data_IF_612900604368
#
_entry.id   IF_612900604368
#
_cell.length_a   1.000
_cell.length_b   1.000
_cell.length_c   1.000
_cell.angle_alpha   90.00
_cell.angle_beta   90.00
_cell.angle_gamma   90.00
#
_symmetry.space_group_name_H-M   'P 1'
#
loop_
_entity.id
_entity.type
_entity.pdbx_description
1 polymer ?
#
# COMPACT_ATOMS: atom_id res chain seq x y z
N UNK A 1 -5.38 17.58 1.33
CA UNK A 1 -4.75 16.37 0.31
C UNK A 1 -5.05 15.12 1.42
N UNK A 2 -5.60 14.00 1.51
CA UNK A 2 -6.16 13.32 2.44
C UNK A 2 -4.96 12.66 2.47
N UNK A 3 -3.93 12.17 1.92
CA UNK A 3 -3.05 11.30 1.95
C UNK A 3 -1.91 12.15 2.71
N UNK A 4 -1.60 13.20 3.44
CA UNK A 4 -1.13 13.97 4.27
C UNK A 4 -1.23 14.06 5.42
N UNK A 5 -2.40 13.28 5.71
CA UNK A 5 -2.63 12.89 6.93
C UNK A 5 -2.84 11.16 7.50
N UNK A 6 -2.17 10.47 6.46
CA UNK A 6 -2.06 8.97 6.28
C UNK A 6 -1.00 9.02 7.53
N UNK A 7 -1.08 8.17 8.42
CA UNK A 7 0.13 7.74 9.39
C UNK A 7 0.41 6.44 9.37
N UNK A 8 0.76 5.54 7.78
CA UNK A 8 1.55 4.60 8.19
C UNK A 8 3.10 4.44 7.29
N UNK A 9 3.47 5.72 8.11
CA UNK A 9 5.00 5.85 7.86
C UNK A 9 5.64 7.41 9.02
N UNK A 10 6.68 6.75 9.46
CA UNK A 10 7.35 8.25 10.20
C UNK A 10 8.37 8.81 9.64
N UNK A 11 8.65 10.11 9.99
CA UNK A 11 9.50 11.33 9.31
C UNK A 11 10.96 11.27 9.07
N UNK A 12 11.92 9.78 10.02
CA UNK A 12 12.96 9.17 9.96
C UNK A 12 13.10 8.31 9.18
N UNK A 13 11.58 7.73 8.35
CA UNK A 13 11.79 6.58 7.42
C UNK A 13 12.46 7.03 6.01
N UNK A 14 12.79 6.49 5.40
CA UNK A 14 13.49 6.68 3.65
C UNK A 14 12.09 7.02 2.46
N UNK A 15 12.80 8.01 2.25
CA UNK A 15 12.09 9.13 0.88
C UNK A 15 11.79 7.67 0.28
N UNK A 16 11.80 7.10 -0.41
CA UNK A 16 11.25 5.85 -1.41
C UNK A 16 10.49 5.25 -0.85
N UNK A 17 10.60 4.81 0.51
CA UNK A 17 9.33 3.88 1.31
C UNK A 17 8.03 4.89 1.24
N UNK A 18 8.85 6.00 1.85
CA UNK A 18 7.57 6.98 2.09
C UNK A 18 6.66 7.28 0.71
N UNK A 19 7.05 7.60 -0.48
CA UNK A 19 6.71 7.55 -1.61
C UNK A 19 5.94 6.46 -1.99
N UNK A 20 6.21 5.33 -2.16
CA UNK A 20 5.35 3.84 -2.47
C UNK A 20 4.30 4.14 -1.21
N UNK A 21 4.70 4.19 0.07
CA UNK A 21 3.08 3.81 0.65
C UNK A 21 2.02 4.81 0.44
N UNK A 22 2.64 6.16 0.14
CA UNK A 22 1.67 7.37 -0.50
C UNK A 22 0.84 7.12 -1.79
N UNK A 23 1.85 6.64 -2.82
CA UNK A 23 1.43 5.69 -4.15
C UNK A 23 0.16 4.61 -3.84
N UNK A 24 0.41 4.15 -3.10
CA UNK A 24 -0.34 2.94 -2.69
C UNK A 24 -1.10 3.43 -1.77
N UNK A 25 -1.72 4.47 -0.79
CA UNK A 25 -3.11 4.92 -0.17
C UNK A 25 -3.14 5.51 -1.31
N UNK A 26 -3.01 6.84 -2.26
CA UNK A 26 -3.65 7.36 -3.09
C UNK A 26 -5.11 6.13 -4.16
N UNK A 27 -3.84 4.79 -4.24
CA UNK A 27 -4.57 4.07 -5.68
C UNK A 27 -4.95 3.35 -4.41
N UNK A 28 -5.28 3.08 -3.61
CA UNK A 28 -6.54 2.29 -2.51
C UNK A 28 -7.94 3.02 -2.50
N UNK A 29 -7.52 4.43 -2.39
CA UNK A 29 -8.38 5.57 -2.67
C UNK A 29 -9.28 5.84 -3.86
N UNK A 30 -8.68 6.17 -5.13
CA UNK A 30 -8.73 6.28 -5.91
C UNK A 30 -9.46 5.05 -6.63
N UNK A 31 -9.19 3.67 -6.28
CA UNK A 31 -9.86 2.11 -6.78
C UNK A 31 -11.38 2.54 -6.19
N UNK A 32 -11.50 2.60 -4.34
CA UNK A 32 -12.77 2.96 -4.10
C UNK A 32 -13.47 4.16 -4.24
N UNK A 33 -13.44 5.08 -5.05
CA UNK A 33 -13.49 6.39 -5.92
C UNK A 33 -14.60 6.00 -6.84
N UNK A 34 -14.01 5.20 -7.38
CA UNK A 34 -14.22 4.54 -9.10
C UNK A 34 -15.41 3.25 -8.27
N UNK A 35 -15.36 2.83 -7.57
CA UNK A 35 -16.09 1.65 -7.27
C UNK A 35 -17.78 2.50 -6.41
N UNK A 36 -17.55 3.99 -6.69
CA UNK A 36 -18.61 4.56 -5.52
C UNK A 36 -18.85 4.66 -4.01
N UNK A 37 -17.40 4.09 -3.51
CA UNK A 37 -17.63 3.36 -1.88
C UNK A 37 -17.08 2.20 -1.96
N UNK A 38 -16.72 1.62 -0.43
CA UNK A 38 -16.33 0.50 -0.18
C UNK A 38 -17.42 -0.43 -0.05
N UNK A 39 -18.57 0.14 1.07
CA UNK A 39 -19.23 -0.66 1.29
C UNK A 39 -20.82 -0.35 1.08
N UNK A 40 -20.78 0.68 -0.34
CA UNK A 40 -22.18 0.86 -1.09
C UNK A 40 -22.52 2.42 -0.87
N UNK A 41 -23.36 2.42 -1.97
CA UNK A 41 -23.76 4.06 -2.31
C UNK A 41 -23.80 4.99 -1.09
N UNK A 42 -24.15 4.77 -0.06
CA UNK A 42 -24.97 5.94 0.96
C UNK A 42 -23.94 6.16 2.18
N UNK A 43 -22.61 5.35 1.91
CA UNK A 43 -21.72 6.16 2.74
C UNK A 43 -20.83 7.78 3.12
N UNK A 44 -21.10 8.43 3.72
CA UNK A 44 -20.56 9.69 3.92
C UNK A 44 -18.90 9.85 3.56
N UNK A 45 -18.24 8.67 4.00
CA UNK A 45 -16.46 8.45 4.32
C UNK A 45 -16.16 6.90 3.21
N UNK A 46 -15.80 7.82 2.15
CA UNK A 46 -15.12 6.55 1.22
C UNK A 46 -14.14 5.33 1.87
N UNK A 47 -13.16 5.99 2.72
CA UNK A 47 -12.99 5.31 3.61
C UNK A 47 -12.73 5.33 5.07
N UNK A 48 -12.31 4.50 6.24
CA UNK A 48 -12.11 5.02 7.54
C UNK A 48 -11.17 4.83 7.78
N UNK A 49 -11.11 5.73 8.87
CA UNK A 49 -9.57 5.86 9.74
C UNK A 49 -9.19 5.00 10.81
N UNK A 50 -9.38 3.80 10.62
CA UNK A 50 -9.10 2.53 11.07
C UNK A 50 -8.05 1.87 10.61
N UNK A 51 -7.51 0.98 11.39
CA UNK A 51 -6.37 -0.15 10.93
C UNK A 51 -7.30 -1.02 9.60
N UNK A 52 -8.08 -1.34 9.39
CA UNK A 52 -8.97 -1.87 8.66
C UNK A 52 -8.85 -1.25 7.21
N UNK A 53 -8.38 -0.05 6.98
CA UNK A 53 -8.76 0.88 5.99
C UNK A 53 -7.79 1.82 5.84
N UNK A 54 -7.22 2.72 6.40
CA UNK A 54 -5.99 3.76 6.21
C UNK A 54 -6.31 4.55 7.81
N UNK A 55 -4.64 4.15 8.33
CA UNK A 55 -4.96 5.19 9.87
C UNK A 55 -4.78 7.05 9.67
N UNK A 56 -5.69 7.43 9.38
CA UNK A 56 -5.97 9.25 9.39
C UNK A 56 -5.42 9.73 10.71
N UNK A 57 -4.82 10.64 11.12
CA UNK A 57 -4.32 11.70 11.92
C UNK A 57 -4.61 13.14 12.05
N UNK A 58 -4.52 13.41 10.55
CA UNK A 58 -5.28 14.86 10.17
C UNK A 58 -4.47 16.16 9.96
N UNK A 59 -4.71 17.10 10.14
CA UNK A 59 -3.68 18.17 9.58
C UNK A 59 -2.62 18.47 10.68
N UNK A 60 -2.74 18.00 11.88
CA UNK A 60 -1.79 18.17 12.72
C UNK A 60 -0.18 17.68 12.51
N UNK A 61 -0.20 16.49 11.49
CA UNK A 61 0.46 15.96 11.09
C UNK A 61 1.52 16.38 10.17
N UNK A 62 0.52 17.38 9.38
CA UNK A 62 1.52 18.18 8.05
C UNK A 62 2.60 18.84 8.71
N UNK A 63 2.56 19.05 10.30
CA UNK A 63 3.43 20.26 10.46
C UNK A 63 4.80 19.56 11.06
N UNK A 64 4.25 17.84 11.92
CA UNK A 64 5.29 17.52 12.17
C UNK A 64 5.82 16.39 11.39
N UNK A 65 5.70 16.48 10.14
CA UNK A 65 6.26 15.03 8.88
C UNK A 65 6.28 15.66 7.61
N UNK A 66 7.14 16.73 7.45
CA UNK A 66 7.47 17.53 6.51
C UNK A 66 7.82 16.42 5.10
N UNK A 67 8.65 15.21 5.66
CA UNK A 67 9.17 14.63 4.58
C UNK A 67 8.09 13.71 3.89
N UNK A 68 7.27 13.38 4.68
CA UNK A 68 5.42 12.87 4.33
C UNK A 68 5.01 14.09 2.92
N UNK A 69 4.90 15.39 3.71
CA UNK A 69 4.38 16.27 2.79
C UNK A 69 5.27 16.14 1.66
N UNK A 70 6.66 16.08 1.42
CA UNK A 70 7.63 16.25 0.41
C UNK A 70 7.13 14.96 -0.37
N UNK A 71 7.41 13.44 0.44
CA UNK A 71 6.90 12.32 -0.69
C UNK A 71 5.28 12.73 -1.29
N UNK A 72 4.30 13.42 -0.72
CA UNK A 72 3.42 12.82 -1.35
C UNK A 72 3.22 14.56 -2.78
N UNK A 73 4.17 15.44 -2.23
CA UNK A 73 3.84 16.24 -3.34
C UNK A 73 5.08 15.77 -4.93
N UNK A 74 6.03 14.80 -4.46
CA UNK A 74 6.69 14.17 -5.83
C UNK A 74 6.15 13.72 -6.03
N UNK A 75 4.98 12.50 -5.55
CA UNK A 75 4.36 11.24 -6.25
C UNK A 75 2.84 12.16 -6.50
N UNK A 76 2.98 13.44 -6.53
CA UNK A 76 1.20 14.18 -7.11
C UNK A 76 0.91 13.68 -8.32
N UNK A 77 -0.10 12.91 -8.07
CA UNK A 77 -1.15 12.40 -9.36
C UNK A 77 -0.73 11.08 -9.50
N UNK A 78 0.28 10.59 -9.09
CA UNK A 78 0.71 9.32 -9.20
C UNK A 78 -0.13 7.83 -8.63
N UNK A 79 -0.35 7.00 -9.23
CA UNK A 79 -1.22 5.88 -8.87
C UNK A 79 -0.79 4.43 -9.95
N UNK A 80 -1.01 3.04 -8.95
CA UNK A 80 -1.20 1.77 -9.64
C UNK A 80 -2.09 1.56 -10.81
N UNK A 81 -2.23 0.40 -11.63
CA UNK A 81 -2.99 0.14 -12.46
C UNK A 81 -2.37 -0.70 -12.95
N UNK A 82 -3.45 -1.54 -13.43
CA UNK A 82 -3.83 -3.09 -13.96
C UNK A 82 -4.47 -2.82 -15.00
N UNK A 83 -4.27 -3.39 -15.93
CA UNK A 83 -5.05 -3.34 -17.35
C UNK A 83 -5.26 -1.76 -17.84
N UNK A 84 -4.94 -0.49 -16.89
CA UNK A 84 -5.88 0.54 -17.46
C UNK A 84 -6.37 1.34 -16.15
N UNK A 85 -7.04 0.37 -15.42
CA UNK A 85 -7.48 0.67 -14.49
C UNK A 85 -6.65 0.38 -13.18
N UNK A 86 -7.12 1.73 -11.90
CA UNK A 86 -6.53 1.81 -10.65
C UNK A 86 -6.79 -0.03 -10.19
N UNK A 87 -5.50 -0.29 -9.35
CA UNK A 87 -5.86 -1.33 -8.24
C UNK A 87 -6.78 -1.67 -7.63
N UNK A 88 -6.62 -2.09 -6.32
CA UNK A 88 -6.52 -2.37 -4.56
C UNK A 88 -5.42 -2.67 -4.33
N UNK A 89 -4.88 -1.73 -4.25
CA UNK A 89 -3.34 -1.39 -3.73
C UNK A 89 -3.38 -2.25 -2.42
N UNK A 90 -3.67 -3.05 -1.63
CA UNK A 90 -3.56 -3.75 -0.30
C UNK A 90 -2.07 -3.61 0.07
N UNK A 91 -1.91 -3.38 1.25
CA UNK A 91 -0.82 -3.18 2.14
C UNK A 91 -1.19 -3.87 3.65
N UNK A 92 0.00 -3.91 3.99
CA UNK A 92 0.08 -4.67 5.85
C UNK A 92 1.46 -4.29 6.29
N UNK A 93 1.54 -4.39 7.74
CA UNK A 93 2.77 -4.50 7.81
C UNK A 93 3.45 -5.35 7.72
N UNK A 94 3.49 -6.53 7.75
CA UNK A 94 4.22 -7.58 7.17
C UNK A 94 4.52 -8.29 8.50
N UNK A 95 5.01 -9.75 8.04
CA UNK A 95 5.52 -10.45 9.09
C UNK A 95 6.89 -11.60 8.58
N UNK A 96 7.54 -12.31 9.80
CA UNK A 96 8.72 -12.69 9.35
C UNK A 96 8.77 -14.09 8.51
N UNK A 97 7.53 -14.73 8.55
CA UNK A 97 7.26 -15.21 6.97
C UNK A 97 7.21 -15.16 5.59
N UNK A 98 6.93 -13.30 5.68
CA UNK A 98 7.17 -13.69 4.10
C UNK A 98 8.69 -13.47 3.45
N UNK A 99 9.77 -13.44 4.07
CA UNK A 99 10.75 -13.60 3.47
C UNK A 99 11.08 -15.59 2.74
N UNK A 100 10.28 -16.05 3.43
CA UNK A 100 10.32 -17.24 2.81
C UNK A 100 9.31 -17.81 2.27
N UNK A 101 7.78 -17.91 2.81
CA UNK A 101 6.60 -17.96 1.83
C UNK A 101 6.58 -17.16 0.70
N UNK A 102 6.56 -15.53 1.21
CA UNK A 102 5.61 -14.55 0.44
C UNK A 102 4.84 -14.41 0.89
N UNK A 103 4.08 -12.90 0.37
CA UNK A 103 2.67 -12.29 0.26
C UNK A 103 1.53 -13.52 0.29
N UNK A 104 0.23 -13.02 0.71
CA UNK A 104 -0.81 -14.25 0.73
C UNK A 104 -1.49 -13.93 -0.83
N UNK A 105 -2.14 -14.45 -0.93
CA UNK A 105 -3.07 -14.58 -2.35
C UNK A 105 -4.67 -13.95 -1.58
N UNK A 106 -5.10 -12.73 -2.52
CA UNK A 106 -6.53 -12.35 -2.51
C UNK A 106 -7.37 -13.53 -2.66
N UNK A 107 -7.32 -13.81 -3.53
CA UNK A 107 -8.27 -14.96 -3.71
C UNK A 107 -8.39 -15.63 -2.59
N UNK A 108 -7.29 -16.23 -2.04
CA UNK A 108 -7.81 -17.45 -0.94
C UNK A 108 -7.90 -16.90 0.40
N UNK A 109 -7.76 -16.03 0.83
CA UNK A 109 -8.26 -15.34 2.03
C UNK A 109 -9.19 -14.45 1.99
N UNK A 110 -9.66 -13.54 0.86
CA UNK A 110 -11.03 -12.76 1.02
C UNK A 110 -11.73 -13.60 -0.06
N UNK A 111 -11.38 -14.26 -1.02
CA UNK A 111 -12.87 -14.85 -2.01
C UNK A 111 -12.92 -13.92 -2.98
N UNK A 112 -14.21 -14.12 -3.34
CA UNK A 112 -15.30 -13.72 -3.89
C UNK A 112 -14.85 -12.89 -5.73
N UNK A 113 -14.92 -11.93 -5.70
CA UNK A 113 -14.24 -11.19 -6.81
C UNK A 113 -12.64 -11.02 -7.13
N UNK A 114 -11.90 -11.05 -5.89
CA UNK A 114 -10.21 -11.26 -5.95
C UNK A 114 -9.66 -12.54 -6.67
N UNK A 115 -10.67 -14.13 -6.74
CA UNK A 115 -10.59 -14.67 -7.85
C UNK A 115 -11.00 -14.53 -9.11
N UNK A 116 -11.68 -13.56 -9.42
CA UNK A 116 -11.73 -13.19 -11.12
C UNK A 116 -10.55 -12.49 -11.69
N UNK A 117 -10.71 -13.08 -13.06
CA UNK A 117 -9.66 -11.96 -13.31
C UNK A 117 -9.66 -10.24 -13.70
N UNK A 118 -8.51 -9.76 -13.60
CA UNK A 118 -7.89 -8.37 -13.25
C UNK A 118 -7.84 -8.33 -11.85
N UNK A 119 -7.13 -9.49 -11.32
CA UNK A 119 -6.82 -9.85 -9.57
C UNK A 119 -5.57 -10.31 -9.56
N UNK A 120 -4.74 -10.31 -10.37
CA UNK A 120 -3.74 -11.33 -10.43
C UNK A 120 -2.31 -10.71 -9.86
N UNK A 121 -2.28 -9.43 -9.71
CA UNK A 121 -1.17 -8.76 -8.98
C UNK A 121 -1.43 -8.90 -7.44
N UNK A 122 -2.72 -9.58 -6.88
CA UNK A 122 -2.45 -9.60 -5.76
C UNK A 122 -2.60 -11.58 -5.01
N UNK A 123 -1.87 -12.78 -6.37
CA UNK A 123 -2.00 -13.95 -6.13
C UNK A 123 -1.44 -13.69 -5.38
N UNK A 124 -0.30 -13.12 -4.45
CA UNK A 124 0.34 -13.74 -3.24
C UNK A 124 1.99 -14.30 -3.77
N UNK A 125 2.50 -14.86 -3.27
CA UNK A 125 3.87 -15.35 -3.26
C UNK A 125 5.11 -14.44 -3.24
N UNK A 126 5.31 -13.21 -3.31
CA UNK A 126 6.00 -12.03 -3.72
C UNK A 126 6.88 -12.18 -1.86
N UNK A 127 8.13 -12.53 -2.51
CA UNK A 127 8.94 -12.37 -0.98
C UNK A 127 9.74 -10.98 -0.53
N UNK A 128 9.74 -10.55 0.69
CA UNK A 128 10.17 -9.93 1.27
C UNK A 128 11.92 -9.90 1.24
N UNK A 129 12.28 -8.70 1.32
CA UNK A 129 13.93 -8.87 1.19
C UNK A 129 14.26 -9.35 2.80
N UNK A 130 15.53 -10.16 2.50
CA UNK A 130 16.44 -10.27 3.32
C UNK A 130 16.90 -8.99 4.43
N UNK A 131 16.89 -9.04 5.76
CA UNK A 131 16.98 -8.55 6.87
C UNK A 131 15.92 -7.16 6.82
N UNK A 132 14.50 -7.61 6.40
CA UNK A 132 13.39 -6.90 6.68
C UNK A 132 13.42 -7.29 8.47
N UNK A 133 12.73 -6.12 8.77
CA UNK A 133 12.73 -6.05 10.16
C UNK A 133 10.91 -6.34 10.36
N UNK A 134 10.11 -6.89 11.32
CA UNK A 134 8.98 -7.32 11.62
C UNK A 134 8.69 -6.76 13.23
N UNK A 135 7.47 -6.48 13.00
CA UNK A 135 6.46 -6.11 14.36
C UNK A 135 5.70 -7.52 14.41
N UNK A 136 5.39 -8.19 13.66
CA UNK A 136 4.88 -9.34 13.71
C UNK A 136 5.65 -10.61 13.12
N UNK A 137 5.55 -11.59 14.00
CA UNK A 137 5.64 -12.88 13.59
C UNK A 137 4.50 -13.84 12.48
N UNK A 138 3.70 -13.92 12.14
CA UNK A 138 2.53 -14.46 11.55
C UNK A 138 1.76 -13.34 10.98
N UNK A 139 1.29 -13.51 9.82
CA UNK A 139 0.05 -12.76 9.00
C UNK A 139 -1.08 -13.11 9.77
N UNK A 140 -2.26 -12.43 9.77
CA UNK A 140 -3.26 -12.29 10.76
C UNK A 140 -4.05 -11.08 10.91
N UNK A 141 -5.69 -11.34 11.01
CA UNK A 141 -6.61 -10.23 11.24
C UNK A 141 -6.04 -9.18 10.09
N UNK A 142 -5.65 -8.26 10.98
CA UNK A 142 -5.22 -6.54 9.99
C UNK A 142 -4.07 -6.65 8.93
N UNK A 143 -2.95 -7.46 9.49
CA UNK A 143 -1.93 -7.59 9.27
C UNK A 143 -1.71 -8.79 7.98
N UNK A 144 -3.08 -8.44 7.45
CA UNK A 144 -3.31 -9.74 6.45
C UNK A 144 -2.03 -10.17 5.26
N UNK A 145 -1.26 -9.56 4.91
CA UNK A 145 0.01 -9.83 4.09
C UNK A 145 -0.54 -9.91 2.95
N UNK A 146 -1.72 -9.19 2.74
CA UNK A 146 -2.02 -9.54 0.86
C UNK A 146 -0.98 -8.09 0.33
N UNK A 147 -0.41 -7.85 -0.85
CA UNK A 147 -0.18 -6.85 -1.49
C UNK A 147 1.37 -6.47 -0.83
N UNK A 148 1.18 -5.18 -0.74
CA UNK A 148 2.95 -4.34 0.07
C UNK A 148 2.76 -5.13 1.47
N UNK A 149 4.28 -5.31 1.50
CA UNK A 149 4.47 -5.94 3.09
C UNK A 149 5.59 -4.51 3.45
N UNK A 150 4.86 -3.74 4.65
CA UNK A 150 4.92 -2.54 4.99
C UNK A 150 6.68 -2.74 5.54
N UNK A 151 6.97 -3.39 6.06
CA UNK A 151 8.49 -4.15 6.57
C UNK A 151 9.62 -4.31 5.47
N UNK A 152 8.96 -5.09 4.42
CA UNK A 152 9.94 -5.21 2.99
C UNK A 152 10.28 -4.02 2.12
N UNK A 153 8.92 -3.14 2.27
CA UNK A 153 9.24 -2.02 1.30
C UNK A 153 10.23 -0.72 2.29
N UNK A 154 9.80 -1.00 3.19
CA UNK A 154 10.73 -0.14 4.29
C UNK A 154 12.31 -1.01 3.95
N UNK A 155 12.96 -2.04 4.15
CA UNK A 155 13.91 -2.65 4.16
C UNK A 155 14.71 -2.18 2.18
N UNK A 156 13.91 -2.41 1.30
CA UNK A 156 14.35 -2.28 0.07
C UNK A 156 15.47 -0.75 0.20
N UNK A 157 14.15 0.21 0.61
CA UNK A 157 14.19 1.61 0.59
C UNK A 157 15.82 2.19 1.42
N UNK A 158 15.43 1.76 2.97
CA UNK A 158 16.55 1.81 3.63
C UNK A 158 18.04 1.22 3.04
N UNK A 159 17.71 -0.21 2.14
CA UNK A 159 18.85 -0.73 1.50
C UNK A 159 19.53 0.02 0.07
N UNK A 160 18.82 0.98 -0.27
CA UNK A 160 18.85 1.63 -1.62
C UNK A 160 18.84 0.89 -2.91
N UNK A 161 18.24 -0.51 -2.27
CA UNK A 161 18.19 -1.37 -3.07
C UNK A 161 17.36 -1.60 -4.07
N UNK A 162 15.73 -0.47 -4.40
CA UNK A 162 15.11 -0.23 -5.30
C UNK A 162 14.60 1.24 -5.16
N UNK A 163 14.26 1.66 -5.78
CA UNK A 163 13.47 2.94 -5.63
C UNK A 163 11.96 2.51 -5.91
N UNK A 164 11.20 3.66 -5.20
CA UNK A 164 9.60 3.40 -4.63
C UNK A 164 8.96 3.14 -5.87
N UNK A 165 8.93 3.17 -7.11
CA UNK A 165 7.93 2.48 -8.11
C UNK A 165 8.80 0.91 -8.35
N UNK A 166 9.94 0.70 -7.85
CA UNK A 166 10.46 -0.63 -8.06
C UNK A 166 9.84 -1.58 -7.04
N UNK A 167 9.94 -0.48 -5.68
CA UNK A 167 9.16 -1.56 -4.37
C UNK A 167 7.78 -1.70 -5.56
N UNK A 168 6.98 -0.88 -5.57
CA UNK A 168 5.44 -1.04 -5.82
C UNK A 168 5.57 -2.02 -6.62
N UNK A 169 5.99 -1.92 -7.81
CA UNK A 169 6.22 -3.27 -8.98
C UNK A 169 6.01 -4.55 -8.61
N UNK A 170 7.14 -4.89 -7.39
CA UNK A 170 7.75 -6.06 -6.51
C UNK A 170 6.52 -6.39 -6.08
N UNK A 171 5.56 -5.57 -5.27
CA UNK A 171 4.58 -6.22 -4.61
C UNK A 171 3.50 -6.20 -5.59
N UNK A 172 3.35 -5.71 -6.30
CA UNK A 172 1.95 -5.50 -7.60
C UNK A 172 2.44 -5.97 -8.79
N UNK A 173 2.31 -7.06 -9.17
CA UNK A 173 3.10 -7.68 -9.93
C UNK A 173 2.77 -7.44 -11.32
N UNK A 174 3.00 -7.31 -12.24
CA UNK A 174 2.17 -6.66 -13.91
C UNK A 174 1.57 -5.21 -13.91
N UNK A 175 1.47 -4.39 -12.80
CA UNK A 175 1.31 -3.07 -12.74
C UNK A 175 2.11 -2.15 -12.97
N UNK A 176 1.74 -0.97 -13.33
CA UNK A 176 1.97 0.08 -14.06
C UNK A 176 2.15 1.37 -12.84
N UNK A 177 2.87 2.36 -12.80
CA UNK A 177 2.79 3.64 -12.34
C UNK A 177 2.43 4.76 -13.16
N UNK A 178 1.33 5.51 -13.14
CA UNK A 178 1.20 6.41 -13.76
C UNK A 178 0.57 7.36 -13.09
N UNK A 179 0.62 9.32 -13.59
CA UNK A 179 0.06 9.75 -13.47
C UNK A 179 -1.41 10.44 -13.83
N UNK A 180 -2.19 10.85 -13.11
CA UNK A 180 -3.20 11.35 -13.60
C UNK A 180 -4.09 12.34 -13.69
N UNK A 181 -2.89 13.43 -12.90
CA UNK A 181 -2.76 14.93 -13.19
C UNK A 181 -1.47 15.83 -12.50
#
# INVERSE_FOLDING_TARGET
>A
DYLKGVAETSEGDAAEYQKAMTVAARTYAQYYIQKGGKRGADEVYILNNTTSDQLYKGYAREILAPSIVQAVNDTRGEIMTYNGNPIVAAYSSGAAELQTIGTKSACALWGGQYCQAGFEYLSGGVKDPIGAEYSYASCGGANHCVGLSGAGARAFAKAGTKNYQEILRHYYTGTEVKKIY
#
